data_IF_128313331128
#
_entry.id   IF_128313331128
#
_cell.length_a   1.000
_cell.length_b   1.000
_cell.length_c   1.000
_cell.angle_alpha   90.00
_cell.angle_beta   90.00
_cell.angle_gamma   90.00
#
_symmetry.space_group_name_H-M   'P 1'
#
loop_
_entity.id
_entity.type
_entity.pdbx_description
1 polymer ?
#
# COMPACT_ATOMS: atom_id res chain seq x y z
N UNK A 1 -4.53 8.78 -19.73
CA UNK A 1 -5.84 8.26 -19.41
C UNK A 1 -6.71 9.91 -19.18
N UNK A 2 -6.44 10.50 -19.93
CA UNK A 2 -7.47 11.88 -19.89
C UNK A 2 -8.16 12.57 -18.35
N UNK A 3 -7.10 12.33 -17.44
CA UNK A 3 -7.25 12.84 -15.92
C UNK A 3 -6.09 13.85 -16.16
N UNK A 4 -7.09 15.13 -15.66
CA UNK A 4 -6.14 16.24 -14.90
C UNK A 4 -5.70 16.16 -13.36
N UNK A 5 -4.36 15.13 -13.24
CA UNK A 5 -3.89 15.30 -11.72
C UNK A 5 -2.93 15.56 -11.26
N UNK A 6 -2.38 16.72 -10.34
CA UNK A 6 -1.02 17.04 -10.25
C UNK A 6 -0.61 16.02 -8.94
N UNK A 7 0.85 16.25 -9.18
CA UNK A 7 1.34 15.47 -8.39
C UNK A 7 1.20 15.62 -7.22
N UNK A 8 0.57 16.89 -6.31
CA UNK A 8 0.35 17.27 -5.39
C UNK A 8 -1.10 16.19 -4.87
N UNK A 9 -1.85 15.92 -6.03
CA UNK A 9 -2.94 14.69 -5.32
C UNK A 9 -2.77 13.50 -5.38
N UNK A 10 -1.30 13.18 -5.21
CA UNK A 10 -1.12 11.64 -4.92
C UNK A 10 -0.65 11.42 -4.02
N UNK A 11 -0.70 10.82 -3.38
CA UNK A 11 -0.28 9.91 -1.80
C UNK A 11 0.37 8.58 -1.88
N UNK A 12 1.69 8.84 -1.75
CA UNK A 12 2.49 7.26 -1.80
C UNK A 12 2.59 7.09 -0.04
N UNK A 13 3.12 5.56 -0.30
CA UNK A 13 3.63 5.29 1.01
C UNK A 13 5.35 4.88 1.01
N UNK A 14 5.64 6.04 0.05
CA UNK A 14 7.18 5.82 0.16
C UNK A 14 7.76 7.26 0.69
N UNK A 15 7.16 8.21 0.67
CA UNK A 15 7.74 9.35 1.58
C UNK A 15 7.22 9.37 2.97
N UNK A 16 6.49 8.43 3.51
CA UNK A 16 6.04 8.35 4.93
C UNK A 16 7.05 7.42 5.59
N UNK A 17 7.50 6.01 4.63
CA UNK A 17 8.73 5.44 4.92
C UNK A 17 9.78 5.79 4.79
N UNK A 18 10.93 7.03 4.35
CA UNK A 18 11.60 7.57 4.43
C UNK A 18 11.60 8.45 5.46
N UNK A 19 10.87 9.03 5.54
CA UNK A 19 10.62 9.92 7.11
C UNK A 19 10.77 8.86 8.31
N UNK A 20 10.27 7.96 8.47
CA UNK A 20 10.74 6.64 9.08
C UNK A 20 12.18 6.09 9.16
N UNK A 21 12.97 6.41 8.13
CA UNK A 21 14.16 5.81 7.99
C UNK A 21 14.95 7.16 8.71
N UNK A 22 14.19 8.43 8.24
CA UNK A 22 15.14 9.06 8.70
C UNK A 22 15.46 9.42 9.96
N UNK A 23 14.27 9.29 10.73
CA UNK A 23 13.97 9.37 12.02
C UNK A 23 14.70 7.74 12.83
N UNK A 24 14.78 7.29 12.36
CA UNK A 24 14.87 5.62 13.09
C UNK A 24 16.72 5.23 12.53
N UNK A 25 16.95 6.51 11.56
CA UNK A 25 18.58 6.32 11.41
C UNK A 25 18.77 5.01 10.56
N UNK A 26 17.65 4.76 9.72
CA UNK A 26 18.40 3.32 9.19
C UNK A 26 18.79 3.41 8.02
N UNK A 27 19.47 2.34 7.25
CA UNK A 27 20.28 2.40 5.80
C UNK A 27 19.33 1.27 4.96
N UNK A 28 18.41 1.15 4.24
CA UNK A 28 17.47 0.24 3.69
C UNK A 28 18.43 -0.24 2.40
N UNK A 29 18.02 -1.95 2.21
CA UNK A 29 18.44 -2.42 1.34
C UNK A 29 17.14 -2.12 0.78
N UNK A 30 16.67 -2.17 -0.81
CA UNK A 30 15.44 -1.41 -1.34
C UNK A 30 15.43 -2.25 -2.13
N UNK A 31 14.14 -3.45 -2.39
CA UNK A 31 13.72 -4.03 -3.23
C UNK A 31 11.98 -3.59 -3.58
N UNK A 32 12.43 -2.67 -4.48
CA UNK A 32 11.54 -1.19 -5.01
C UNK A 32 11.73 -1.51 -6.97
N UNK A 33 10.37 -1.12 -7.32
CA UNK A 33 10.60 -0.59 -8.41
C UNK A 33 11.68 0.90 -8.75
N UNK A 34 12.00 0.65 -10.48
CA UNK A 34 13.09 1.81 -10.17
C UNK A 34 12.41 3.44 -10.27
N UNK A 35 11.26 2.97 -11.10
CA UNK A 35 10.25 4.24 -10.92
C UNK A 35 9.90 4.89 -9.06
N UNK A 36 10.80 4.00 -8.26
CA UNK A 36 10.06 4.45 -6.74
C UNK A 36 11.59 4.89 -6.33
N UNK A 37 12.94 4.61 -6.89
CA UNK A 37 14.04 4.53 -6.38
C UNK A 37 14.33 6.49 -5.93
N UNK A 38 13.65 7.08 -7.29
CA UNK A 38 13.69 8.95 -6.33
C UNK A 38 13.20 9.28 -5.44
N UNK A 39 12.51 8.44 -5.14
CA UNK A 39 11.78 9.11 -3.49
C UNK A 39 13.06 8.73 -2.17
N UNK A 40 13.78 7.87 -2.58
CA UNK A 40 15.10 7.42 -1.83
C UNK A 40 16.38 7.85 -1.99
N UNK A 41 16.78 8.85 -3.47
CA UNK A 41 17.73 9.24 -3.51
C UNK A 41 18.81 10.03 -2.02
N UNK A 42 18.16 10.70 -1.15
CA UNK A 42 18.58 11.45 0.12
C UNK A 42 18.37 9.86 0.89
N UNK A 43 18.57 9.20 1.14
CA UNK A 43 18.43 8.29 1.79
C UNK A 43 19.82 7.43 1.57
N UNK A 44 20.99 7.12 2.78
CA UNK A 44 21.83 6.43 2.69
C UNK A 44 21.04 4.75 2.87
N UNK A 45 22.00 3.78 1.65
CA UNK A 45 21.73 2.52 1.39
C UNK A 45 22.90 1.92 1.76
N UNK A 46 24.44 2.81 2.30
CA UNK A 46 25.46 1.72 2.36
C UNK A 46 25.04 0.63 3.41
N UNK A 47 25.84 -0.02 3.34
CA UNK A 47 25.50 -1.02 4.78
C UNK A 47 24.56 -0.86 5.43
N UNK A 48 23.38 -1.74 4.22
CA UNK A 48 21.76 -2.06 5.20
C UNK A 48 21.95 -2.41 6.03
N UNK A 49 20.75 -2.14 7.06
CA UNK A 49 20.80 -2.22 8.26
C UNK A 49 18.99 -2.79 8.77
N UNK A 50 18.28 -2.24 7.39
CA UNK A 50 17.07 -3.29 6.92
C UNK A 50 16.41 -3.26 6.04
N UNK A 51 15.72 -4.18 5.61
CA UNK A 51 15.12 -4.29 4.22
C UNK A 51 13.72 -3.50 4.02
N UNK A 52 13.60 -2.64 2.57
CA UNK A 52 12.47 -2.01 2.13
C UNK A 52 12.12 -3.24 0.97
N UNK A 53 10.52 -3.63 0.82
CA UNK A 53 10.14 -4.18 0.08
C UNK A 53 8.87 -3.49 -0.56
N UNK A 54 8.83 -2.93 -1.85
CA UNK A 54 7.41 -2.12 -2.36
C UNK A 54 7.59 -3.14 -4.18
N UNK A 55 6.27 -2.60 -4.30
CA UNK A 55 6.31 -3.21 -6.04
C UNK A 55 7.30 -3.03 -6.74
N UNK A 56 7.81 -4.36 -7.08
CA UNK A 56 9.05 -4.35 -8.06
C UNK A 56 8.63 -5.06 -9.24
N UNK A 57 7.72 -5.76 -9.78
CA UNK A 57 7.61 -6.41 -10.61
C UNK A 57 8.20 -7.27 -10.91
N UNK A 58 9.22 -7.15 -12.29
CA UNK A 58 10.08 -8.40 -12.75
C UNK A 58 11.30 -8.09 -11.63
N UNK A 59 11.56 -7.21 -11.26
CA UNK A 59 12.45 -7.02 -9.87
C UNK A 59 12.25 -8.28 -8.41
N UNK A 60 10.96 -8.98 -8.79
CA UNK A 60 10.83 -9.94 -7.37
C UNK A 60 11.51 -11.24 -8.04
N UNK A 61 12.40 -11.28 -8.68
CA UNK A 61 13.29 -12.46 -8.92
C UNK A 61 13.66 -13.64 -7.58
N UNK A 62 14.07 -14.24 -7.92
CA UNK A 62 14.61 -15.40 -7.15
C UNK A 62 15.78 -14.81 -6.41
N UNK A 63 16.86 -14.08 -7.29
CA UNK A 63 17.94 -13.54 -7.07
C UNK A 63 18.08 -12.16 -6.17
N UNK A 64 16.70 -10.97 -6.47
CA UNK A 64 16.76 -10.13 -5.41
C UNK A 64 16.09 -10.57 -4.33
N UNK A 65 15.11 -11.74 -4.09
CA UNK A 65 14.26 -11.96 -3.23
C UNK A 65 15.76 -12.37 -2.30
N UNK A 66 16.79 -13.34 -2.84
CA UNK A 66 17.70 -13.62 -1.85
C UNK A 66 18.81 -12.50 -1.54
N UNK A 67 18.54 -11.85 -1.84
CA UNK A 67 19.72 -10.21 -1.97
C UNK A 67 18.97 -10.17 -0.57
N UNK A 68 17.84 -9.56 -0.51
CA UNK A 68 17.06 -8.85 0.83
C UNK A 68 17.20 -10.27 2.04
N UNK A 69 16.60 -11.30 1.27
CA UNK A 69 16.78 -12.78 2.37
C UNK A 69 18.21 -12.32 3.13
N UNK A 70 19.07 -12.64 2.34
CA UNK A 70 20.60 -12.54 3.34
C UNK A 70 20.66 -11.08 3.99
N UNK A 71 20.91 -9.85 3.47
CA UNK A 71 20.68 -8.99 4.48
C UNK A 71 19.94 -9.25 5.47
N UNK A 72 18.66 -9.55 5.88
CA UNK A 72 17.78 -9.79 6.87
C UNK A 72 18.34 -10.64 7.85
N UNK A 73 18.83 -12.03 7.42
CA UNK A 73 19.37 -12.87 7.90
C UNK A 73 20.77 -12.69 8.86
N UNK A 74 21.28 -11.90 8.36
CA UNK A 74 22.60 -11.58 8.69
C UNK A 74 22.31 -10.21 10.04
N UNK A 75 21.48 -9.72 9.89
CA UNK A 75 21.29 -8.51 11.20
C UNK A 75 20.90 -9.30 12.18
N UNK A 76 21.61 -8.95 13.62
CA UNK A 76 20.98 -9.34 14.94
C UNK A 76 19.34 -8.95 15.14
N UNK A 77 19.28 -7.67 14.82
CA UNK A 77 17.97 -6.72 15.11
C UNK A 77 16.81 -6.99 13.51
N UNK A 78 16.88 -7.97 12.33
CA UNK A 78 16.15 -8.16 11.36
C UNK A 78 15.20 -7.05 11.64
N UNK A 79 15.24 -6.31 10.40
CA UNK A 79 13.69 -5.17 10.52
C UNK A 79 13.34 -4.91 8.66
N UNK A 80 12.23 -5.28 8.19
CA UNK A 80 11.33 -5.39 7.03
C UNK A 80 10.24 -4.52 7.09
N UNK A 81 10.56 -3.37 6.10
CA UNK A 81 9.58 -2.46 5.81
C UNK A 81 8.78 -2.74 4.46
N UNK A 82 7.28 -3.05 4.32
CA UNK A 82 7.05 -3.21 3.50
C UNK A 82 5.67 -1.80 2.75
N UNK A 83 5.75 -1.19 1.64
CA UNK A 83 5.06 -0.06 1.01
C UNK A 83 3.70 -0.82 1.28
N UNK A 84 3.36 -1.89 0.98
CA UNK A 84 1.82 -2.28 0.98
C UNK A 84 1.90 -4.14 1.39
N UNK A 85 0.39 -4.16 1.26
CA UNK A 85 0.48 -5.76 1.92
C UNK A 85 -0.50 -6.58 0.68
N UNK A 86 -0.92 -5.93 -0.01
CA UNK A 86 -2.35 -6.31 -1.34
C UNK A 86 -1.74 -7.61 -1.48
N UNK A 87 -2.24 -8.98 -1.75
CA UNK A 87 -2.51 -10.08 -2.56
C UNK A 87 -1.75 -10.17 -3.88
N UNK A 88 -2.88 -9.35 -4.88
CA UNK A 88 -2.70 -9.40 -6.08
C UNK A 88 -3.69 -8.02 -6.57
N UNK A 89 -2.77 -7.88 -7.99
CA UNK A 89 -3.99 -6.59 -8.43
C UNK A 89 -4.21 -7.03 -10.21
N UNK A 90 -4.95 -5.87 -10.51
CA UNK A 90 -5.44 -6.58 -11.92
C UNK A 90 -4.79 -5.88 -12.80
N UNK A 91 -4.22 -5.95 -13.91
CA UNK A 91 -3.68 -5.67 -15.25
C UNK A 91 -4.70 -5.97 -16.33
N UNK A 92 -4.67 -5.38 -17.78
CA UNK A 92 -5.00 -5.87 -18.44
C UNK A 92 -4.53 -7.56 -19.11
N UNK A 93 -3.90 -7.99 -19.11
CA UNK A 93 -3.74 -9.37 -19.24
C UNK A 93 -4.02 -10.16 -18.20
N UNK A 94 -4.51 -10.00 -17.21
CA UNK A 94 -4.80 -10.84 -15.94
C UNK A 94 -4.63 -10.15 -14.54
N UNK A 95 -4.37 -11.39 -13.39
CA UNK A 95 -4.71 -10.93 -12.25
C UNK A 95 -3.25 -10.89 -11.70
N UNK A 96 -2.12 -10.09 -11.31
CA UNK A 96 -0.74 -10.07 -11.04
C UNK A 96 -0.71 -10.42 -9.25
N UNK A 97 0.83 -11.01 -9.46
CA UNK A 97 1.00 -11.36 -7.81
C UNK A 97 1.79 -9.82 -7.40
N UNK A 98 0.90 -9.65 -5.85
CA UNK A 98 1.39 -7.76 -5.33
C UNK A 98 2.23 -8.36 -4.23
N UNK A 99 2.94 -6.81 -3.93
CA UNK A 99 4.16 -7.20 -3.16
C UNK A 99 3.89 -8.06 -1.30
N UNK A 100 2.65 -8.09 -0.95
CA UNK A 100 2.35 -8.54 -0.05
C UNK A 100 2.47 -10.26 -0.10
N UNK A 101 2.95 -10.55 -1.06
CA UNK A 101 3.02 -12.45 -1.65
C UNK A 101 4.74 -12.40 -0.90
N UNK A 102 5.20 -11.67 -1.46
CA UNK A 102 7.00 -11.44 -1.27
C UNK A 102 7.34 -10.98 -0.25
N UNK A 103 6.40 -10.23 0.25
CA UNK A 103 7.30 -9.53 1.93
C UNK A 103 6.89 -11.34 2.99
N UNK A 104 5.64 -11.56 2.88
CA UNK A 104 5.46 -12.96 3.62
C UNK A 104 5.80 -13.69 3.27
N UNK A 105 7.10 -14.09 2.36
CA UNK A 105 8.24 -14.46 1.79
C UNK A 105 9.79 -14.53 2.41
N UNK A 106 10.01 -13.29 2.62
CA UNK A 106 10.92 -13.18 3.53
C UNK A 106 10.36 -13.03 5.08
N UNK A 107 9.11 -12.65 5.43
CA UNK A 107 9.00 -13.24 6.86
C UNK A 107 8.82 -14.38 7.38
N UNK A 108 8.54 -15.46 6.75
CA UNK A 108 8.83 -16.40 6.75
C UNK A 108 9.67 -17.21 6.54
N UNK A 109 10.58 -16.65 5.55
CA UNK A 109 12.16 -17.51 5.73
C UNK A 109 12.88 -16.64 6.80
N UNK A 110 12.99 -15.42 7.34
CA UNK A 110 13.62 -14.73 8.39
C UNK A 110 12.72 -14.49 9.96
N UNK A 111 11.73 -15.31 9.82
CA UNK A 111 11.21 -15.62 11.33
C UNK A 111 10.80 -13.98 12.06
N UNK A 112 10.07 -12.71 10.94
CA UNK A 112 10.04 -11.53 11.10
C UNK A 112 8.56 -10.96 10.81
N UNK A 113 8.22 -10.02 11.16
CA UNK A 113 6.68 -9.61 10.59
C UNK A 113 7.48 -8.00 10.40
N UNK A 114 6.85 -7.99 9.28
CA UNK A 114 7.17 -6.50 8.42
C UNK A 114 6.32 -5.38 8.87
N UNK A 115 6.87 -4.12 9.10
CA UNK A 115 5.94 -2.90 9.68
C UNK A 115 5.75 -2.79 8.10
N UNK A 116 4.24 -2.30 7.65
CA UNK A 116 3.61 -1.97 6.55
C UNK A 116 3.05 -0.51 6.98
N UNK A 117 3.81 0.16 5.84
CA UNK A 117 3.59 1.71 5.91
C UNK A 117 2.92 2.22 4.75
N UNK A 118 2.29 1.28 4.18
CA UNK A 118 0.82 1.60 2.61
C UNK A 118 -0.32 0.96 3.45
N UNK A 119 -1.44 0.91 2.81
CA UNK A 119 -2.84 0.49 3.17
C UNK A 119 -2.28 -1.17 3.32
N UNK A 120 -3.25 -1.73 4.51
CA UNK A 120 -4.44 -0.81 5.32
C UNK A 120 -4.10 -0.25 6.76
N UNK A 121 -2.91 0.18 6.98
CA UNK A 121 -2.34 1.23 8.43
C UNK A 121 -3.16 1.71 8.55
N UNK A 122 -3.76 2.19 9.26
CA UNK A 122 -4.11 3.16 9.80
C UNK A 122 -4.26 4.60 10.07
N UNK A 123 -2.65 4.24 10.12
CA UNK A 123 -1.53 5.66 10.04
C UNK A 123 -1.44 6.02 8.80
N UNK A 124 -1.80 4.93 7.95
CA UNK A 124 -1.56 5.97 6.36
C UNK A 124 -2.75 6.56 5.58
N UNK A 125 -3.96 5.91 6.21
CA UNK A 125 -5.09 6.31 5.92
C UNK A 125 -5.24 8.22 6.87
N UNK A 126 -4.73 8.29 8.32
CA UNK A 126 -4.61 9.07 9.00
C UNK A 126 -3.89 10.36 8.69
N UNK A 127 -2.36 9.86 7.82
CA UNK A 127 -1.57 10.59 7.14
C UNK A 127 -1.78 11.21 6.02
N UNK A 128 -2.66 10.83 5.17
CA UNK A 128 -3.32 11.46 4.15
C UNK A 128 -4.14 12.15 4.52
N UNK A 129 -4.96 12.10 5.08
CA UNK A 129 -6.56 13.16 6.08
C UNK A 129 -5.55 14.28 6.85
N UNK A 130 -4.32 14.14 7.40
CA UNK A 130 -3.68 15.18 8.31
C UNK A 130 -3.47 16.05 7.08
N UNK A 131 -2.83 15.71 6.32
CA UNK A 131 -1.86 16.33 5.60
C UNK A 131 -3.06 17.27 4.60
N UNK A 132 -4.78 16.76 4.57
CA UNK A 132 -5.35 17.38 3.63
C UNK A 132 -6.50 18.23 4.94
N UNK A 133 -5.82 18.10 5.90
CA UNK A 133 -6.30 18.92 7.41
C UNK A 133 -7.65 18.36 7.45
N UNK A 134 -8.29 17.63 7.02
CA UNK A 134 -9.51 16.26 7.21
C UNK A 134 -9.80 15.68 8.19
N UNK A 135 -10.99 15.34 8.70
CA UNK A 135 -11.13 14.47 9.73
C UNK A 135 -11.84 13.34 9.11
N UNK A 136 -11.71 12.08 9.60
CA UNK A 136 -12.50 10.92 8.97
C UNK A 136 -13.38 11.05 8.53
N UNK A 137 -14.21 11.31 9.01
CA UNK A 137 -15.86 11.84 8.68
C UNK A 137 -16.44 13.02 7.56
N UNK A 138 -15.36 13.01 7.34
CA UNK A 138 -15.48 14.55 5.80
C UNK A 138 -14.32 13.45 4.58
N UNK A 139 -14.08 12.95 4.46
CA UNK A 139 -13.40 11.88 3.69
C UNK A 139 -14.37 10.57 3.45
N UNK A 140 -14.08 10.16 2.31
CA UNK A 140 -14.72 8.69 1.48
C UNK A 140 -13.21 7.74 0.39
N UNK A 141 -13.20 6.76 0.95
CA UNK A 141 -12.08 6.20 0.49
C UNK A 141 -13.07 5.11 -0.96
N UNK A 142 -12.80 5.18 -1.55
CA UNK A 142 -13.04 4.37 -2.69
C UNK A 142 -12.39 3.15 -3.36
N UNK A 143 -12.49 2.64 -3.52
CA UNK A 143 -11.16 1.54 -4.21
C UNK A 143 -12.03 0.07 -4.41
N UNK A 144 -10.93 -1.01 -5.18
CA UNK A 144 -11.55 -2.25 -5.65
C UNK A 144 -10.87 -3.31 -4.76
N UNK A 145 -10.04 -2.98 -3.81
CA UNK A 145 -9.87 -3.68 -2.59
C UNK A 145 -10.56 -3.72 -1.38
N UNK A 146 -10.97 -4.53 -1.06
CA UNK A 146 -12.26 -4.38 -0.02
C UNK A 146 -11.57 -4.47 1.39
N UNK A 147 -10.80 -5.30 1.90
CA UNK A 147 -9.51 -5.54 2.84
C UNK A 147 -8.31 -3.95 2.71
N UNK A 148 -8.02 -3.68 2.00
CA UNK A 148 -6.87 -3.07 1.70
C UNK A 148 -7.34 -1.14 1.90
N UNK A 149 -8.39 -1.43 0.81
CA UNK A 149 -8.55 -0.03 1.05
C UNK A 149 -10.10 0.37 1.58
N UNK A 150 -10.93 -0.48 1.52
CA UNK A 150 -12.65 0.19 2.31
C UNK A 150 -12.10 -0.13 3.51
N UNK A 151 -11.69 -1.66 3.87
CA UNK A 151 -11.15 -1.87 5.48
C UNK A 151 -10.62 -1.37 6.04
N UNK A 152 -9.42 -0.58 5.48
CA UNK A 152 -8.47 -0.14 5.91
C UNK A 152 -8.79 1.32 6.27
N UNK A 153 -9.57 1.70 5.44
CA UNK A 153 -10.23 3.00 5.59
C UNK A 153 -11.33 3.22 6.46
N UNK A 154 -11.89 1.58 6.82
CA UNK A 154 -13.21 1.71 7.64
C UNK A 154 -12.51 2.02 9.13
N UNK A 155 -11.64 0.93 9.28
CA UNK A 155 -10.83 1.04 10.66
C UNK A 155 -10.53 2.69 11.35
N UNK A 156 -10.30 3.60 10.22
CA UNK A 156 -10.05 5.01 10.40
C UNK A 156 -11.28 5.64 10.83
N UNK A 157 -11.87 5.34 10.80
CA UNK A 157 -13.70 5.79 10.78
C UNK A 157 -13.95 6.73 9.54
N UNK A 158 -13.13 6.37 8.71
CA UNK A 158 -13.79 7.16 7.15
C UNK A 158 -15.14 6.00 6.54
N UNK A 159 -15.49 6.59 5.99
CA UNK A 159 -16.46 5.68 4.71
C UNK A 159 -15.66 5.38 3.73
N UNK A 160 -15.92 3.71 3.44
CA UNK A 160 -15.37 3.41 2.41
C UNK A 160 -16.28 2.42 1.72
N UNK A 161 -16.18 2.91 0.29
CA UNK A 161 -17.16 2.73 -0.99
C UNK A 161 -16.22 1.36 -1.51
N UNK A 162 -16.77 0.44 -2.12
CA UNK A 162 -16.25 -0.50 -3.29
C UNK A 162 -16.34 -0.62 -4.10
N UNK A 163 -15.83 -0.39 -5.35
CA UNK A 163 -15.96 -0.57 -6.84
C UNK A 163 -16.20 -2.23 -7.23
N UNK A 164 -16.66 -2.08 -8.57
CA UNK A 164 -16.77 -3.12 -8.82
C UNK A 164 -16.13 -3.64 -10.30
N UNK A 165 -15.42 -2.53 -10.31
CA UNK A 165 -13.81 -2.69 -11.60
C UNK A 165 -12.83 -3.71 -10.49
N UNK A 166 -12.02 -3.63 -11.65
CA UNK A 166 -10.42 -3.81 -10.88
C UNK A 166 -10.59 -5.25 -10.38
N UNK A 167 -10.08 -5.60 -9.52
CA UNK A 167 -10.06 -6.97 -9.01
C UNK A 167 -10.93 -7.76 -7.99
N UNK A 168 -12.07 -6.62 -7.77
CA UNK A 168 -13.46 -6.70 -7.23
C UNK A 168 -13.86 -8.27 -7.71
N UNK A 169 -14.36 -9.22 -6.35
CA UNK A 169 -15.16 -9.92 -6.65
C UNK A 169 -16.51 -10.25 -6.03
N UNK A 170 -17.51 -11.15 -6.55
CA UNK A 170 -18.60 -11.41 -6.40
C UNK A 170 -18.75 -11.73 -4.81
N UNK A 171 -18.13 -12.38 -4.10
CA UNK A 171 -17.44 -12.65 -2.62
C UNK A 171 -17.23 -11.70 -1.76
N UNK A 172 -16.23 -10.42 -2.31
CA UNK A 172 -16.52 -9.38 -1.29
C UNK A 172 -17.54 -8.82 -1.04
N UNK A 173 -18.79 -8.62 -1.26
CA UNK A 173 -19.91 -8.27 -0.95
C UNK A 173 -20.48 -8.85 0.20
N UNK A 174 -19.96 -10.07 0.44
CA UNK A 174 -20.35 -11.63 1.41
C UNK A 174 -19.30 -11.90 2.39
N UNK A 175 -18.10 -10.59 2.44
CA UNK A 175 -16.86 -11.02 3.54
C UNK A 175 -17.36 -10.86 4.71
N UNK A 176 -16.54 -12.17 5.41
CA UNK A 176 -17.47 -12.32 6.59
C UNK A 176 -17.38 -11.51 7.75
N UNK A 177 -16.33 -10.33 7.57
CA UNK A 177 -15.68 -9.52 8.44
C UNK A 177 -15.68 -7.66 8.36
N UNK A 178 -15.34 -7.75 6.81
CA UNK A 178 -15.51 -6.35 6.22
C UNK A 178 -16.92 -6.37 5.37
N UNK A 179 -17.47 -4.80 5.24
CA UNK A 179 -18.33 -4.63 4.37
C UNK A 179 -18.36 -3.47 4.14
N UNK A 180 -18.70 -2.89 2.85
CA UNK A 180 -18.37 -1.26 2.49
C UNK A 180 -19.67 -0.51 2.88
N UNK A 181 -19.78 0.18 3.14
CA UNK A 181 -21.06 1.39 2.99
C UNK A 181 -21.59 1.62 1.58
N UNK A 182 -21.10 1.21 0.49
CA UNK A 182 -21.34 1.18 -0.51
C UNK A 182 -20.69 -0.07 -1.65
N UNK A 183 -21.56 -0.16 -2.55
CA UNK A 183 -20.99 -1.03 -3.86
C UNK A 183 -21.40 -0.58 -5.24
N UNK A 184 -20.89 -0.04 -5.75
CA UNK A 184 -20.84 0.57 -7.19
C UNK A 184 -20.28 0.06 -8.41
N UNK A 185 -21.22 -0.04 -9.30
CA UNK A 185 -20.60 0.09 -10.21
C UNK A 185 -18.71 0.01 -11.12
N UNK A 186 -19.00 1.14 -10.92
CA UNK A 186 -17.28 1.98 -11.44
C UNK A 186 -17.11 3.48 -10.54
N UNK A 187 -15.59 4.13 -10.63
CA UNK A 187 -15.55 5.38 -10.13
C UNK A 187 -16.25 6.23 -10.39
N UNK A 188 -17.09 6.43 -12.18
CA UNK A 188 -17.73 7.07 -12.45
C UNK A 188 -19.50 7.36 -11.68
N UNK A 189 -19.81 5.88 -11.38
CA UNK A 189 -21.14 6.10 -10.40
C UNK A 189 -20.56 6.23 -9.03
N UNK A 190 -19.11 6.39 -8.41
CA UNK A 190 -19.01 6.66 -7.15
C UNK A 190 -19.06 8.31 -7.22
N UNK A 191 -18.49 8.77 -8.01
CA UNK A 191 -18.58 9.85 -8.28
C UNK A 191 -20.13 10.72 -8.06
N UNK A 192 -20.93 9.78 -8.95
CA UNK A 192 -22.10 10.68 -9.26
C UNK A 192 -23.30 10.39 -8.06
N UNK A 193 -22.86 9.15 -7.39
CA UNK A 193 -23.24 8.81 -5.69
C UNK A 193 -22.73 9.99 -4.93
N UNK A 194 -21.66 10.60 -4.73
CA UNK A 194 -21.38 11.64 -3.84
C UNK A 194 -21.60 12.60 -3.91
N UNK A 195 -21.70 13.06 -5.27
CA UNK A 195 -22.36 14.39 -5.19
C UNK A 195 -23.85 14.71 -5.46
N UNK A 196 -25.07 13.47 -5.56
CA UNK A 196 -26.11 13.88 -5.39
C UNK A 196 -26.64 13.61 -3.66
N UNK A 197 -25.41 12.75 -2.91
CA UNK A 197 -25.82 12.85 -1.65
C UNK A 197 -25.71 14.07 -0.52
N UNK A 198 -25.36 15.17 -1.25
CA UNK A 198 -25.32 16.35 -0.63
C UNK A 198 -26.22 17.13 -1.00
N UNK A 199 -27.48 17.00 -1.77
CA UNK A 199 -28.29 17.78 -1.63
C UNK A 199 -29.61 17.26 -1.05
#
# INVERSE_FOLDING_TARGET
>A
MGFDISVSHVFSPAPALVRILRERHLRPHLLVHDDLMPEFDDVDTSSPNCVVIGDAADKFSYQNLNEAFRVLIGLEKPLLFSLGQGRYYKETDGLKLDVGVFMKALEYACDVQAEVVGKPSADFFQTVLNDMSLQPHEAVMIGDDLLNDVGGAQRCGMKGIQVRTGKYRPSDEKHPSVRADGYLDDLAAAADAILTNHE
#
